data_IF_025166021204
#
_entry.id   IF_025166021204
#
_cell.length_a   1.000
_cell.length_b   1.000
_cell.length_c   1.000
_cell.angle_alpha   90.00
_cell.angle_beta   90.00
_cell.angle_gamma   90.00
#
_symmetry.space_group_name_H-M   'P 1'
#
loop_
_entity.id
_entity.type
_entity.pdbx_description
1 polymer ?
#
# COMPACT_ATOMS: atom_id res chain seq x y z
N UNK A 1 11.32 13.71 -26.69
CA UNK A 1 11.12 12.51 -26.38
C UNK A 1 10.25 12.23 -25.06
N UNK A 2 8.76 11.42 -25.02
CA UNK A 2 8.22 11.34 -23.76
C UNK A 2 8.57 10.30 -23.37
N UNK A 3 7.95 10.33 -22.01
CA UNK A 3 8.64 8.99 -21.16
C UNK A 3 7.10 8.24 -21.06
N UNK A 4 6.88 7.72 -20.56
CA UNK A 4 5.27 6.85 -20.29
C UNK A 4 5.30 7.23 -18.98
N UNK A 5 3.83 7.73 -18.62
CA UNK A 5 3.36 8.29 -17.11
C UNK A 5 4.07 6.84 -16.17
N UNK A 6 4.14 7.45 -15.26
CA UNK A 6 4.40 6.43 -14.32
C UNK A 6 2.98 6.05 -13.22
N UNK A 7 3.06 4.95 -12.96
CA UNK A 7 2.03 4.49 -12.34
C UNK A 7 2.54 4.12 -10.72
N UNK A 8 2.09 4.52 -9.94
CA UNK A 8 1.87 4.80 -9.11
C UNK A 8 0.66 3.83 -7.61
N UNK A 9 1.31 2.50 -6.94
CA UNK A 9 0.53 2.23 -6.08
C UNK A 9 0.22 2.15 -4.61
N UNK A 10 -0.76 2.23 -4.23
CA UNK A 10 -0.46 2.38 -1.98
C UNK A 10 -1.32 1.14 -1.80
N UNK A 11 0.17 0.88 -0.63
CA UNK A 11 -0.24 -0.30 0.22
C UNK A 11 -0.34 0.03 0.75
N UNK A 12 -1.38 -0.66 1.41
CA UNK A 12 -2.59 -0.83 2.87
C UNK A 12 -2.73 -1.62 3.91
N UNK A 13 -2.53 -1.51 4.98
CA UNK A 13 -2.67 -2.24 5.92
C UNK A 13 -3.85 -2.14 6.87
N UNK A 14 -4.81 -3.45 6.51
CA UNK A 14 -6.43 -3.46 7.00
C UNK A 14 -6.32 -4.34 8.10
N UNK A 15 -6.61 -3.68 9.69
CA UNK A 15 -6.72 -4.00 10.54
C UNK A 15 -8.85 -4.66 10.67
N UNK A 16 -8.95 -5.93 10.13
CA UNK A 16 -10.22 -6.12 10.03
C UNK A 16 -11.12 -6.59 11.27
N UNK A 17 -9.96 -6.77 12.59
CA UNK A 17 -10.87 -6.65 14.12
C UNK A 17 -11.49 -5.50 14.21
N UNK A 18 -10.91 -3.90 14.10
CA UNK A 18 -11.26 -3.14 14.30
C UNK A 18 -11.74 -2.22 12.80
N UNK A 19 -11.68 -2.87 11.62
CA UNK A 19 -12.80 -2.39 10.97
C UNK A 19 -11.78 -1.20 10.23
N UNK A 20 -10.35 -1.52 10.59
CA UNK A 20 -9.64 0.12 9.92
C UNK A 20 -8.80 -0.18 8.87
N UNK A 21 -8.17 1.02 7.70
CA UNK A 21 -7.26 0.54 6.93
C UNK A 21 -6.52 1.93 7.04
N UNK A 22 -5.51 1.69 6.95
CA UNK A 22 -4.34 2.67 6.90
C UNK A 22 -3.31 2.25 5.88
N UNK A 23 -3.09 3.74 5.05
CA UNK A 23 -2.04 3.54 3.75
C UNK A 23 -0.57 3.12 4.41
N UNK A 24 0.37 2.36 4.19
CA UNK A 24 1.88 1.89 4.54
C UNK A 24 2.67 2.69 3.50
N UNK A 25 2.30 2.63 2.51
CA UNK A 25 3.47 2.81 1.44
C UNK A 25 2.72 3.66 0.16
N UNK A 26 3.77 3.64 -0.68
CA UNK A 26 3.45 4.15 -1.88
C UNK A 26 4.61 3.49 -3.37
N UNK A 27 4.56 3.02 -4.23
CA UNK A 27 5.27 2.75 -4.87
C UNK A 27 5.10 2.78 -6.06
N UNK A 28 6.30 3.35 -7.01
CA UNK A 28 6.43 2.96 -8.30
C UNK A 28 6.25 1.63 -9.12
N UNK A 29 5.64 1.28 -9.92
CA UNK A 29 5.28 0.23 -10.81
C UNK A 29 4.72 -1.16 -9.80
N UNK A 30 3.59 -2.05 -10.74
CA UNK A 30 3.48 -3.05 -10.03
C UNK A 30 3.85 -4.27 -9.72
N UNK A 31 4.92 -4.35 -10.25
CA UNK A 31 5.93 -5.46 -9.69
C UNK A 31 6.40 -5.06 -8.28
N UNK A 32 7.07 -3.52 -8.06
CA UNK A 32 7.71 -3.25 -6.76
C UNK A 32 6.12 -3.57 -6.07
N UNK A 33 5.10 -2.95 -6.27
CA UNK A 33 3.97 -3.04 -5.34
C UNK A 33 3.63 -4.41 -4.90
N UNK A 34 3.66 -5.45 -5.28
CA UNK A 34 3.07 -6.54 -5.21
C UNK A 34 4.52 -7.57 -4.61
N UNK A 35 5.68 -6.95 -4.82
CA UNK A 35 7.03 -7.24 -3.81
C UNK A 35 6.50 -6.34 -2.65
N UNK A 36 6.76 -5.55 -2.56
CA UNK A 36 6.29 -4.80 -0.91
C UNK A 36 5.09 -5.93 -0.26
N UNK A 37 4.34 -6.02 -0.88
CA UNK A 37 3.02 -6.80 -0.26
C UNK A 37 3.49 -8.24 0.45
N UNK A 38 4.19 -8.43 -0.34
CA UNK A 38 4.75 -10.07 -0.17
C UNK A 38 5.68 -9.29 1.23
N UNK A 39 6.80 -9.04 1.07
CA UNK A 39 7.36 -8.09 1.72
C UNK A 39 6.86 -7.99 3.70
N UNK A 40 5.72 -7.60 3.24
CA UNK A 40 4.87 -7.05 4.43
C UNK A 40 4.44 -8.25 4.92
N UNK A 41 3.63 -9.44 3.95
CA UNK A 41 3.04 -10.21 4.61
C UNK A 41 4.07 -11.59 5.48
N UNK A 42 5.02 -11.13 4.36
CA UNK A 42 6.15 -12.47 5.27
C UNK A 42 6.40 -12.00 6.58
N UNK A 43 6.40 -10.71 6.53
CA UNK A 43 7.14 -9.75 8.20
C UNK A 43 6.39 -9.83 9.23
N UNK A 44 4.76 -10.32 8.85
CA UNK A 44 4.03 -9.99 10.06
C UNK A 44 3.86 -10.40 11.09
N UNK A 45 4.12 -10.47 12.33
CA UNK A 45 4.49 -10.60 13.55
C UNK A 45 3.15 -11.59 14.00
N UNK A 46 3.60 -12.65 14.65
CA UNK A 46 2.29 -13.41 15.42
C UNK A 46 1.39 -12.72 15.70
N UNK A 47 1.66 -11.59 16.45
CA UNK A 47 0.64 -10.64 17.30
C UNK A 47 -0.48 -9.81 15.89
N UNK A 48 0.19 -10.00 14.67
CA UNK A 48 -0.59 -9.09 13.43
C UNK A 48 -1.44 -10.02 13.39
N UNK A 49 -1.25 -11.50 13.12
CA UNK A 49 -1.99 -12.65 12.55
C UNK A 49 -3.15 -12.84 13.29
N UNK A 50 -2.99 -12.71 14.65
CA UNK A 50 -4.13 -12.87 15.65
C UNK A 50 -4.78 -11.86 15.32
N UNK A 51 -4.42 -10.95 15.02
CA UNK A 51 -5.16 -9.52 14.95
C UNK A 51 -6.06 -9.65 13.96
N UNK A 52 -5.81 -10.23 12.59
CA UNK A 52 -6.53 -10.63 11.27
C UNK A 52 -6.09 -9.11 11.07
N UNK A 53 -4.46 -9.02 10.84
CA UNK A 53 -4.13 -7.90 9.68
C UNK A 53 -3.86 -8.55 8.37
N UNK A 54 -4.12 -7.61 7.58
CA UNK A 54 -3.61 -8.12 6.44
C UNK A 54 -3.00 -6.74 5.57
N UNK A 55 -2.25 -6.78 4.32
CA UNK A 55 -2.03 -5.64 3.76
C UNK A 55 -2.27 -6.59 2.32
N UNK A 56 -2.64 -4.98 1.43
CA UNK A 56 -2.47 -5.25 -0.02
C UNK A 56 -2.21 -3.96 -0.95
N UNK A 57 -2.38 -4.10 -2.05
CA UNK A 57 -2.17 -3.20 -2.84
C UNK A 57 -3.32 -2.24 -3.46
N UNK A 58 -3.12 -0.98 -4.01
CA UNK A 58 -4.57 -0.75 -4.91
C UNK A 58 -4.84 -1.44 -5.67
N UNK A 59 -6.27 -1.44 -5.96
CA UNK A 59 -6.13 -2.24 -7.37
C UNK A 59 -5.82 -1.28 -8.74
N UNK A 60 -5.83 -0.17 -8.60
CA UNK A 60 -5.87 0.75 -9.60
C UNK A 60 -4.49 1.92 -9.31
N UNK A 61 -3.65 2.01 -10.52
CA UNK A 61 -3.30 2.84 -10.27
C UNK A 61 -2.76 4.04 -10.23
N UNK A 62 -2.22 5.12 -10.29
CA UNK A 62 -2.11 6.57 -10.34
C UNK A 62 -1.04 7.17 -10.85
N UNK A 63 -1.14 8.44 -11.38
CA UNK A 63 0.12 8.83 -12.55
C UNK A 63 1.04 9.68 -11.07
N UNK A 64 -0.43 10.24 -10.24
CA UNK A 64 0.34 10.77 -8.80
C UNK A 64 0.97 10.07 -7.54
N UNK A 65 1.63 10.48 -7.17
CA UNK A 65 1.73 10.15 -5.78
C UNK A 65 0.70 10.58 -4.60
N UNK A 66 0.11 9.69 -4.02
CA UNK A 66 -0.81 10.11 -3.01
C UNK A 66 -0.40 10.29 -1.65
N UNK A 67 0.90 9.43 -1.37
CA UNK A 67 1.64 10.64 -0.12
C UNK A 67 1.59 11.64 -0.26
N UNK A 68 2.39 11.94 -1.34
CA UNK A 68 2.51 13.38 -1.09
C UNK A 68 1.77 14.55 -1.21
N UNK A 69 -0.03 13.95 -1.02
CA UNK A 69 -0.92 14.92 -0.99
C UNK A 69 -1.43 15.01 0.39
N UNK A 70 -0.94 13.94 0.89
CA UNK A 70 -1.68 13.77 2.30
C UNK A 70 -1.63 14.21 2.99
N UNK A 71 -0.92 14.99 3.35
CA UNK A 71 -0.63 15.80 4.49
C UNK A 71 -1.18 16.84 4.71
N UNK A 72 -2.37 17.04 3.52
CA UNK A 72 -3.43 17.90 4.29
C UNK A 72 -4.24 17.31 4.36
N UNK A 73 -4.79 16.17 4.59
CA UNK A 73 -5.53 16.26 5.15
C UNK A 73 -6.57 16.51 5.85
N UNK A 74 -6.87 17.24 5.69
CA UNK A 74 -7.74 17.50 6.31
C UNK A 74 -7.93 17.31 7.11
#
# INVERSE_FOLDING_TARGET
MHRPPRNYYQIYRVDHKRNQEKMVAEVEGLYEAEKLVEKYLRNMTASERRDEISYYRSTLSSSLPKMFGLSRAS
#
